data_IF_518780301179
#
_entry.id   IF_518780301179
#
_cell.length_a   1.000
_cell.length_b   1.000
_cell.length_c   1.000
_cell.angle_alpha   90.00
_cell.angle_beta   90.00
_cell.angle_gamma   90.00
#
_symmetry.space_group_name_H-M   'P 1'
#
loop_
_entity.id
_entity.type
_entity.pdbx_description
1 polymer ?
#
# COMPACT_ATOMS: atom_id res chain seq x y z
N UNK A 1 -15.64 -10.94 2.19
CA UNK A 1 -14.19 -11.26 0.80
C UNK A 1 -14.46 -9.66 0.53
N UNK A 2 -14.03 -8.89 0.63
CA UNK A 2 -13.77 -7.28 -0.14
C UNK A 2 -12.27 -7.35 -0.50
N UNK A 3 -12.35 -6.53 -1.59
CA UNK A 3 -11.40 -7.07 -3.55
C UNK A 3 -10.31 -6.50 -3.01
N UNK A 4 -9.89 -6.01 -1.44
CA UNK A 4 -8.86 -4.62 -1.60
C UNK A 4 -7.96 -6.07 -1.28
N UNK A 5 -8.03 -6.72 -0.13
CA UNK A 5 -7.09 -7.81 -0.12
C UNK A 5 -6.29 -8.39 -1.21
N UNK A 6 -6.87 -9.33 -2.15
CA UNK A 6 -6.07 -9.90 -3.15
C UNK A 6 -5.48 -9.04 -4.49
N UNK A 7 -5.98 -7.35 -4.40
CA UNK A 7 -5.71 -6.48 -5.35
C UNK A 7 -3.97 -6.57 -5.10
N UNK A 8 -4.25 -5.71 -3.59
CA UNK A 8 -2.67 -5.09 -3.45
C UNK A 8 -1.68 -6.33 -3.46
N UNK A 9 -2.03 -8.14 -2.69
CA UNK A 9 -0.64 -9.18 -2.92
C UNK A 9 -0.73 -8.98 -4.68
N UNK A 10 -1.80 -8.46 -5.01
CA UNK A 10 -1.85 -9.23 -7.13
C UNK A 10 -0.99 -7.90 -7.98
N UNK A 11 -1.01 -7.03 -6.82
CA UNK A 11 -0.48 -5.85 -7.61
C UNK A 11 1.28 -5.56 -7.04
N UNK A 12 1.51 -5.92 -6.14
CA UNK A 12 3.36 -6.35 -5.64
C UNK A 12 3.39 -7.66 -6.16
N UNK A 13 2.92 -8.65 -6.69
CA UNK A 13 3.51 -9.99 -7.04
C UNK A 13 3.36 -9.46 -9.04
N UNK A 14 3.11 -8.65 -9.20
CA UNK A 14 3.28 -8.52 -10.92
C UNK A 14 4.24 -6.68 -10.86
N UNK A 15 4.45 -6.86 -9.90
CA UNK A 15 5.33 -5.57 -9.65
C UNK A 15 6.85 -5.89 -9.67
N UNK A 16 7.49 -6.24 -10.27
CA UNK A 16 8.69 -5.78 -11.21
C UNK A 16 8.36 -4.16 -11.97
N UNK A 17 8.28 -3.82 -11.56
CA UNK A 17 7.74 -1.92 -11.36
C UNK A 17 6.52 -1.45 -11.54
N UNK A 18 5.38 -1.67 -10.63
CA UNK A 18 4.50 -0.69 -10.55
C UNK A 18 4.96 0.12 -9.29
N UNK A 19 4.19 1.18 -9.14
CA UNK A 19 4.29 2.40 -8.32
C UNK A 19 3.67 2.11 -7.60
N UNK A 20 4.53 2.03 -6.03
CA UNK A 20 4.48 1.45 -4.69
C UNK A 20 3.51 2.54 -4.00
N UNK A 21 3.61 3.81 -4.67
CA UNK A 21 3.21 5.15 -3.93
C UNK A 21 2.03 5.55 -4.45
N UNK A 22 1.76 4.91 -5.32
CA UNK A 22 0.55 5.71 -6.22
C UNK A 22 -0.37 5.48 -5.58
N UNK A 23 -1.43 6.80 -5.68
CA UNK A 23 -2.80 7.19 -4.68
C UNK A 23 -4.24 6.66 -5.36
N UNK A 24 -5.15 6.25 -5.06
CA UNK A 24 -6.25 5.51 -5.25
C UNK A 24 -7.31 7.02 -5.31
N UNK A 25 -8.61 7.12 -5.51
CA UNK A 25 -9.24 8.28 -5.52
C UNK A 25 -9.38 8.41 -4.42
N UNK A 26 -9.16 7.95 -3.27
CA UNK A 26 -9.80 8.30 -1.86
C UNK A 26 -8.19 9.19 -1.02
N UNK A 27 -7.30 8.86 -2.32
CA UNK A 27 -5.97 9.87 -1.99
C UNK A 27 -5.04 8.58 -1.17
N UNK A 28 -5.53 7.68 -0.81
CA UNK A 28 -4.91 6.39 0.28
C UNK A 28 -3.91 6.04 -0.73
N UNK A 29 -2.35 5.11 -0.27
CA UNK A 29 -1.31 4.65 -0.91
C UNK A 29 -1.67 3.04 -0.47
N UNK A 30 -1.34 1.92 -1.58
CA UNK A 30 -1.31 0.91 -1.27
C UNK A 30 -0.67 0.44 0.31
N UNK A 31 -0.03 1.05 0.91
CA UNK A 31 0.57 0.86 2.28
C UNK A 31 -0.51 1.45 3.31
N UNK A 32 -1.07 2.96 2.90
CA UNK A 32 -2.31 3.39 3.97
C UNK A 32 -3.96 2.07 4.16
N UNK A 33 -3.70 1.33 2.64
CA UNK A 33 -4.83 0.49 2.82
C UNK A 33 -3.86 -0.78 3.72
N UNK A 34 -2.86 -1.13 3.16
CA UNK A 34 -2.59 -2.18 4.38
C UNK A 34 -2.30 -1.93 5.57
N UNK A 35 -2.13 -0.83 5.87
CA UNK A 35 -2.03 -0.71 7.71
C UNK A 35 -4.05 -0.24 8.31
N UNK A 36 -4.54 -0.40 7.12
CA UNK A 36 -6.08 0.13 7.84
C UNK A 36 -6.47 -0.35 8.48
N UNK A 37 -7.10 0.02 9.66
CA UNK A 37 -7.87 -1.07 10.52
C UNK A 37 -8.79 -1.97 10.48
N UNK A 38 -9.68 -1.50 8.87
CA UNK A 38 -10.75 -2.11 9.07
C UNK A 38 -10.33 -3.26 7.98
N UNK A 39 -8.74 -4.39 7.50
CA UNK A 39 -8.12 -5.12 6.97
C UNK A 39 -7.18 -5.38 7.78
N UNK A 40 -7.36 -6.68 8.63
CA UNK A 40 -7.07 -7.27 10.25
C UNK A 40 -6.27 -8.59 9.69
N UNK A 41 -6.21 -8.79 8.55
CA UNK A 41 -5.55 -10.30 7.47
C UNK A 41 -4.57 -10.08 6.89
N UNK A 42 -3.21 -10.52 7.30
CA UNK A 42 -2.11 -10.33 6.31
C UNK A 42 -1.35 -9.26 5.95
N UNK A 43 -1.74 -7.91 6.50
CA UNK A 43 -1.11 -6.65 6.63
C UNK A 43 0.21 -6.30 6.66
N UNK A 44 0.74 -7.06 7.95
CA UNK A 44 1.81 -7.29 8.47
C UNK A 44 3.09 -7.52 7.21
N UNK A 45 2.87 -7.93 6.55
CA UNK A 45 3.84 -9.25 5.57
C UNK A 45 3.47 -8.19 4.30
N UNK A 46 2.74 -7.85 3.70
CA UNK A 46 2.37 -6.80 2.70
C UNK A 46 3.15 -5.18 2.98
N UNK A 47 2.77 -4.78 3.97
CA UNK A 47 3.19 -3.14 4.32
C UNK A 47 5.08 -4.40 4.85
N UNK A 48 5.45 -4.72 5.38
CA UNK A 48 6.63 -4.98 5.35
C UNK A 48 7.79 -4.81 3.95
N UNK A 49 6.76 -5.33 2.91
CA UNK A 49 6.99 -5.83 1.47
C UNK A 49 7.15 -3.85 0.63
N UNK A 50 6.17 -3.62 0.60
CA UNK A 50 5.72 -1.95 0.17
C UNK A 50 6.76 -1.39 0.81
N UNK A 51 7.22 -0.88 2.65
CA UNK A 51 8.38 -0.64 2.69
C UNK A 51 9.66 -1.10 2.33
N UNK A 52 10.11 -2.29 2.16
CA UNK A 52 11.58 -2.67 1.80
C UNK A 52 11.36 -2.61 -0.29
N UNK A 53 10.16 -2.32 -0.66
CA UNK A 53 10.47 -1.32 -2.20
C UNK A 53 10.24 0.14 -1.93
N UNK A 54 10.25 0.64 -0.69
CA UNK A 54 9.82 2.41 -0.66
C UNK A 54 8.58 2.91 -0.45
N UNK A 55 7.60 2.06 -0.15
CA UNK A 55 6.36 2.25 -0.45
C UNK A 55 6.59 3.00 1.12
N UNK A 56 5.39 4.20 1.04
CA UNK A 56 4.92 5.03 2.31
C UNK A 56 3.59 5.66 2.01
N UNK A 57 3.14 5.66 3.26
CA UNK A 57 1.65 6.55 3.82
C UNK A 57 1.58 7.77 3.08
N UNK A 58 0.22 7.88 2.54
CA UNK A 58 0.08 9.11 2.15
C UNK A 58 0.42 10.39 3.00
N UNK A 59 0.11 10.05 4.43
CA UNK A 59 0.76 10.97 5.24
C UNK A 59 2.62 11.40 4.97
N UNK A 60 3.40 10.46 5.15
CA UNK A 60 4.70 10.26 4.69
C UNK A 60 4.91 11.26 3.60
N UNK A 61 4.37 10.78 2.68
CA UNK A 61 4.26 11.43 1.36
C UNK A 61 4.05 13.52 1.39
N UNK A 62 3.10 13.27 2.26
CA UNK A 62 3.11 14.92 2.07
C UNK A 62 3.92 15.02 2.93
N UNK A 63 4.54 14.95 4.41
CA UNK A 63 5.24 15.39 4.71
C UNK A 63 7.08 16.21 4.18
N UNK A 64 7.34 14.90 3.02
CA UNK A 64 8.47 15.01 2.42
C UNK A 64 8.82 16.28 0.91
N UNK A 65 7.09 16.37 0.50
CA UNK A 65 6.89 17.36 -0.39
C UNK A 65 7.22 18.78 0.09
N UNK A 66 7.54 19.18 0.99
CA UNK A 66 7.80 20.47 2.04
C UNK A 66 9.17 20.90 1.58
#
# INVERSE_FOLDING_TARGET
MVISDLFIKLFLLIANGADVNAKDEDGLTPLDIATHPENPNDTDEIAALLRKHGGKTSAELKAEGK
#
